data_IF_423010649472
#
_entry.id   IF_423010649472
#
_cell.length_a   1.000
_cell.length_b   1.000
_cell.length_c   1.000
_cell.angle_alpha   90.00
_cell.angle_beta   90.00
_cell.angle_gamma   90.00
#
_symmetry.space_group_name_H-M   'P 1'
#
loop_
_entity.id
_entity.type
_entity.pdbx_description
1 polymer ?
#
# COMPACT_ATOMS: atom_id res chain seq x y z
N UNK A 1 -66.42 -21.51 -17.55
CA UNK A 1 -65.83 -20.68 -19.00
C UNK A 1 -65.73 -19.15 -18.27
N UNK A 2 -66.77 -17.81 -18.64
CA UNK A 2 -66.42 -16.49 -18.20
C UNK A 2 -65.89 -16.55 -16.65
N UNK A 3 -66.73 -17.13 -15.25
CA UNK A 3 -66.11 -16.64 -14.18
C UNK A 3 -64.76 -17.33 -14.27
N UNK A 4 -63.91 -18.21 -14.71
CA UNK A 4 -62.70 -18.99 -14.32
C UNK A 4 -61.96 -17.66 -15.28
N UNK A 5 -62.18 -16.91 -16.35
CA UNK A 5 -61.71 -16.32 -17.14
C UNK A 5 -61.41 -14.51 -16.41
N UNK A 6 -62.41 -14.79 -15.83
CA UNK A 6 -62.07 -13.68 -14.49
C UNK A 6 -61.69 -13.44 -13.51
N UNK A 7 -61.55 -14.45 -12.75
CA UNK A 7 -60.74 -14.39 -11.34
C UNK A 7 -59.03 -15.03 -11.89
N UNK A 8 -58.88 -15.62 -13.03
CA UNK A 8 -57.50 -15.92 -13.47
C UNK A 8 -56.97 -14.26 -14.17
N UNK A 9 -57.72 -13.45 -14.48
CA UNK A 9 -57.42 -11.79 -14.78
C UNK A 9 -56.78 -10.77 -13.49
N UNK A 10 -57.33 -11.51 -12.54
CA UNK A 10 -57.72 -10.45 -11.33
C UNK A 10 -55.95 -10.80 -10.38
N UNK A 11 -56.16 -12.67 -10.87
CA UNK A 11 -54.69 -12.87 -10.21
C UNK A 11 -53.30 -12.77 -11.06
N UNK A 12 -54.11 -12.65 -12.23
CA UNK A 12 -52.90 -12.15 -13.25
C UNK A 12 -52.39 -10.68 -13.13
N UNK A 13 -53.40 -9.24 -12.65
CA UNK A 13 -53.32 -8.19 -11.94
C UNK A 13 -52.25 -8.23 -10.81
N UNK A 14 -52.74 -9.08 -10.10
CA UNK A 14 -52.35 -9.37 -8.74
C UNK A 14 -50.58 -9.84 -8.73
N UNK A 15 -50.19 -10.61 -9.55
CA UNK A 15 -49.63 -10.92 -9.98
C UNK A 15 -48.09 -10.34 -10.80
N UNK A 16 -48.55 -9.44 -11.63
CA UNK A 16 -48.15 -8.36 -12.11
C UNK A 16 -47.75 -7.13 -11.32
N UNK A 17 -49.02 -6.64 -10.76
CA UNK A 17 -48.24 -5.77 -9.73
C UNK A 17 -47.42 -6.23 -8.20
N UNK A 18 -46.94 -7.56 -7.81
CA UNK A 18 -46.19 -7.86 -7.22
C UNK A 18 -44.70 -7.97 -8.61
N UNK A 19 -44.54 -8.42 -9.54
CA UNK A 19 -43.49 -8.32 -10.00
C UNK A 19 -43.13 -7.32 -10.35
N UNK A 20 -43.81 -6.19 -10.57
CA UNK A 20 -43.52 -4.73 -10.72
C UNK A 20 -42.44 -3.95 -9.08
N UNK A 21 -43.00 -4.54 -8.39
CA UNK A 21 -42.80 -4.04 -6.79
C UNK A 21 -41.33 -4.55 -6.51
N UNK A 22 -41.15 -5.62 -6.88
CA UNK A 22 -39.73 -6.63 -6.76
C UNK A 22 -38.37 -6.08 -7.53
N UNK A 23 -39.24 -5.86 -8.87
CA UNK A 23 -38.34 -5.36 -10.02
C UNK A 23 -38.03 -4.06 -9.93
N UNK A 24 -38.84 -3.40 -8.94
CA UNK A 24 -38.32 -1.72 -8.26
C UNK A 24 -37.49 -1.75 -7.04
N UNK A 25 -37.43 -3.02 -6.48
CA UNK A 25 -36.61 -3.26 -5.39
C UNK A 25 -35.17 -3.75 -5.69
N UNK A 26 -35.20 -4.62 -5.95
CA UNK A 26 -34.00 -5.40 -7.01
C UNK A 26 -33.27 -4.46 -7.76
N UNK A 27 -34.14 -3.19 -8.31
CA UNK A 27 -32.88 -1.69 -8.84
C UNK A 27 -32.37 -1.00 -7.63
N UNK A 28 -33.77 -0.81 -6.91
CA UNK A 28 -32.96 0.14 -5.90
C UNK A 28 -31.39 -0.46 -5.13
N UNK A 29 -31.60 -2.04 -5.09
CA UNK A 29 -30.15 -2.73 -3.80
C UNK A 29 -29.36 -3.02 -4.80
N UNK A 30 -29.29 -3.13 -6.22
CA UNK A 30 -28.53 -2.99 -7.09
C UNK A 30 -27.82 -1.68 -7.31
N UNK A 31 -28.55 -0.45 -7.27
CA UNK A 31 -28.14 0.86 -7.10
C UNK A 31 -27.20 1.13 -6.13
N UNK A 32 -27.53 0.56 -4.94
CA UNK A 32 -26.98 1.07 -3.63
C UNK A 32 -25.85 -0.39 -3.28
N UNK A 33 -25.65 -1.16 -3.92
CA UNK A 33 -24.42 -1.95 -3.92
C UNK A 33 -23.86 -2.04 -4.70
N UNK A 34 -23.95 -1.73 -6.07
CA UNK A 34 -23.48 -1.72 -7.18
C UNK A 34 -23.43 -0.50 -7.79
N UNK A 35 -23.95 0.75 -7.30
CA UNK A 35 -23.96 2.24 -7.76
C UNK A 35 -22.77 2.68 -7.88
N UNK A 36 -22.08 3.63 -8.18
CA UNK A 36 -21.46 4.61 -8.21
C UNK A 36 -21.31 5.49 -6.76
N UNK A 37 -20.44 4.95 -5.80
CA UNK A 37 -20.58 5.66 -4.30
C UNK A 37 -19.97 7.01 -4.62
N UNK A 38 -20.58 8.07 -5.17
CA UNK A 38 -20.47 9.77 -5.14
C UNK A 38 -20.08 10.16 -3.88
N UNK A 39 -19.18 9.69 -3.46
CA UNK A 39 -18.70 10.16 -1.68
C UNK A 39 -18.31 11.87 -1.71
N UNK A 40 -18.77 12.30 -2.87
CA UNK A 40 -18.39 13.57 -3.07
C UNK A 40 -19.31 14.17 -4.22
N UNK A 41 -20.79 15.16 -3.98
CA UNK A 41 -21.08 15.65 -4.79
C UNK A 41 -21.92 16.96 -4.84
N UNK A 42 -21.37 17.87 -3.66
CA UNK A 42 -21.64 19.63 -3.36
C UNK A 42 -22.76 19.85 -4.75
N UNK A 43 -24.25 19.72 -3.96
CA UNK A 43 -25.01 19.85 -4.99
C UNK A 43 -25.25 21.98 -4.83
N UNK A 44 -23.96 22.55 -5.43
CA UNK A 44 -24.12 23.97 -6.28
C UNK A 44 -25.31 23.87 -7.43
N UNK A 45 -26.58 24.59 -7.37
CA UNK A 45 -27.21 24.33 -8.30
C UNK A 45 -26.72 25.06 -9.81
N UNK A 46 -27.56 24.77 -10.70
CA UNK A 46 -27.24 24.78 -12.38
C UNK A 46 -25.98 26.48 -12.38
N UNK A 47 -25.00 26.12 -13.05
CA UNK A 47 -24.53 27.42 -13.79
C UNK A 47 -24.07 26.65 -15.29
N UNK A 48 -24.36 27.22 -15.60
CA UNK A 48 -24.21 27.63 -17.59
C UNK A 48 -22.94 26.66 -18.22
N UNK A 49 -23.30 25.82 -19.05
CA UNK A 49 -22.38 25.23 -20.17
C UNK A 49 -21.47 26.22 -20.38
N UNK A 50 -20.02 26.21 -19.21
CA UNK A 50 -19.23 26.86 -19.80
C UNK A 50 -18.23 24.92 -20.14
N UNK A 51 -17.77 25.09 -21.37
CA UNK A 51 -17.24 24.17 -22.32
C UNK A 51 -16.01 23.82 -21.23
N UNK A 52 -16.50 22.39 -20.26
CA UNK A 52 -15.08 22.33 -19.29
C UNK A 52 -13.98 22.18 -20.37
N UNK A 53 -13.17 23.08 -20.59
CA UNK A 53 -12.01 22.45 -20.98
C UNK A 53 -11.28 21.17 -20.38
N UNK A 54 -12.00 20.11 -20.60
CA UNK A 54 -10.82 18.51 -19.87
C UNK A 54 -10.06 18.65 -20.54
N UNK A 55 -9.05 18.98 -19.19
CA UNK A 55 -7.53 18.66 -19.92
C UNK A 55 -7.37 17.53 -19.88
N UNK A 56 -6.82 16.99 -20.96
CA UNK A 56 -6.66 15.80 -21.48
C UNK A 56 -5.57 14.88 -20.19
N UNK A 57 -6.44 14.05 -19.66
CA UNK A 57 -5.60 13.40 -18.81
C UNK A 57 -4.11 12.79 -19.32
N UNK A 58 -2.74 13.11 -18.47
CA UNK A 58 -1.47 13.04 -18.59
C UNK A 58 -0.84 13.92 -19.14
N UNK A 59 0.69 13.58 -19.21
CA UNK A 59 1.75 14.11 -18.87
C UNK A 59 1.39 15.41 -20.74
N UNK A 60 1.76 16.19 -20.28
CA UNK A 60 1.31 17.35 -21.16
C UNK A 60 2.89 17.47 -22.50
N UNK A 61 2.96 17.43 -23.73
CA UNK A 61 3.35 17.76 -24.62
C UNK A 61 4.41 18.93 -23.98
N UNK A 62 6.05 18.22 -23.86
CA UNK A 62 7.09 19.22 -23.37
C UNK A 62 7.15 19.36 -21.90
N UNK A 63 6.65 18.15 -21.35
CA UNK A 63 6.59 17.84 -20.29
C UNK A 63 7.91 17.18 -19.31
N UNK A 64 8.43 17.97 -18.37
CA UNK A 64 10.23 17.18 -18.37
C UNK A 64 9.51 15.77 -17.16
N UNK A 65 9.90 14.86 -18.08
CA UNK A 65 9.15 14.17 -16.81
C UNK A 65 9.77 14.04 -15.79
N UNK A 66 9.21 13.60 -14.39
CA UNK A 66 10.22 13.58 -13.31
C UNK A 66 10.32 12.28 -12.80
N UNK A 67 12.24 12.11 -13.48
CA UNK A 67 12.79 10.76 -13.36
C UNK A 67 12.89 10.19 -12.19
N UNK A 68 13.55 8.96 -11.87
CA UNK A 68 13.84 8.55 -10.77
C UNK A 68 15.07 9.44 -10.21
N UNK A 69 14.84 9.70 -9.33
CA UNK A 69 16.00 10.41 -8.39
C UNK A 69 17.10 9.80 -7.24
N UNK A 70 17.85 9.60 -7.10
CA UNK A 70 18.27 9.00 -6.20
C UNK A 70 18.74 10.40 -4.92
N UNK A 71 18.37 9.75 -3.82
CA UNK A 71 18.39 10.66 -2.97
C UNK A 71 19.85 10.91 -2.22
N UNK A 72 20.14 12.58 -2.34
CA UNK A 72 21.29 12.65 -1.93
C UNK A 72 21.85 12.74 -0.73
N UNK A 73 21.43 11.62 -0.03
CA UNK A 73 22.03 11.49 1.48
C UNK A 73 22.12 10.19 1.91
N UNK A 74 22.02 9.80 0.76
CA UNK A 74 22.74 8.67 0.79
C UNK A 74 23.97 7.87 0.74
N UNK A 75 24.68 7.41 1.75
CA UNK A 75 26.07 6.98 1.88
C UNK A 75 26.61 5.93 0.61
N UNK A 76 26.91 6.79 0.01
CA UNK A 76 27.80 6.05 -1.37
C UNK A 76 28.48 4.95 -0.55
N UNK A 77 28.77 3.57 -1.53
CA UNK A 77 29.88 2.43 -1.40
C UNK A 77 30.16 2.35 -2.62
N UNK A 78 31.71 2.52 -2.92
CA UNK A 78 31.96 2.33 -4.23
C UNK A 78 32.99 1.24 -4.20
N UNK A 79 32.50 0.64 -4.96
CA UNK A 79 32.80 -1.06 -5.52
C UNK A 79 33.38 -1.32 -6.78
N UNK A 80 34.74 -1.71 -7.05
CA UNK A 80 35.28 -1.61 -8.60
C UNK A 80 34.97 -3.51 -8.77
N UNK A 81 34.34 -3.43 -9.67
CA UNK A 81 33.77 -5.17 -10.15
C UNK A 81 34.67 -5.53 -11.30
N UNK A 82 35.82 -6.06 -11.21
CA UNK A 82 36.76 -6.38 -12.54
C UNK A 82 36.53 -7.93 -12.76
N UNK A 83 37.10 -7.95 -14.24
CA UNK A 83 36.51 -10.09 -14.87
C UNK A 83 37.41 -10.92 -14.09
N UNK A 84 37.00 -11.75 -14.28
CA UNK A 84 37.97 -12.93 -13.69
C UNK A 84 39.23 -13.34 -14.47
N UNK A 85 40.56 -13.58 -13.51
CA UNK A 85 41.70 -13.67 -14.46
C UNK A 85 41.75 -13.99 -15.51
N UNK A 86 41.14 -15.38 -15.76
CA UNK A 86 41.07 -16.21 -16.44
C UNK A 86 40.27 -15.65 -17.94
N UNK A 87 39.45 -14.45 -17.34
CA UNK A 87 38.81 -14.04 -18.68
C UNK A 87 38.93 -12.77 -19.37
N UNK A 88 40.61 -12.51 -18.66
CA UNK A 88 41.57 -11.35 -19.02
C UNK A 88 42.22 -11.56 -20.58
N UNK A 89 42.12 -13.01 -21.23
CA UNK A 89 42.65 -13.28 -22.40
C UNK A 89 41.83 -13.44 -23.46
N UNK A 90 42.50 -13.13 -24.27
CA UNK A 90 41.70 -13.44 -25.86
C UNK A 90 41.32 -14.66 -25.85
N UNK A 91 40.14 -15.81 -26.62
CA UNK A 91 39.66 -16.61 -26.11
C UNK A 91 40.36 -17.18 -27.33
N UNK A 92 40.88 -16.52 -28.32
CA UNK A 92 41.17 -16.95 -30.18
C UNK A 92 42.39 -16.96 -29.78
N UNK A 93 43.16 -15.92 -29.65
CA UNK A 93 44.60 -16.28 -29.73
C UNK A 93 45.29 -15.97 -28.36
N UNK A 94 44.84 -15.60 -27.14
CA UNK A 94 45.60 -15.55 -25.63
C UNK A 94 46.28 -14.81 -25.07
N UNK A 95 46.47 -13.27 -26.19
CA UNK A 95 46.52 -12.85 -26.18
C UNK A 95 45.64 -11.48 -24.36
N UNK A 96 46.38 -11.11 -23.74
CA UNK A 96 45.79 -10.46 -22.78
C UNK A 96 44.93 -9.76 -23.07
N UNK A 97 44.13 -8.79 -22.42
CA UNK A 97 43.22 -7.51 -22.70
C UNK A 97 43.79 -6.43 -22.17
N UNK A 98 44.21 -4.84 -22.43
CA UNK A 98 44.32 -3.75 -22.16
C UNK A 98 43.22 -3.07 -21.66
N UNK A 99 43.73 -2.76 -20.30
CA UNK A 99 42.48 -1.52 -20.24
C UNK A 99 41.93 -0.37 -20.75
N UNK A 100 40.75 -0.50 -21.10
CA UNK A 100 40.53 0.66 -22.45
C UNK A 100 40.40 2.13 -21.75
N UNK A 101 40.23 2.05 -20.38
CA UNK A 101 40.57 3.59 -19.68
C UNK A 101 38.91 4.15 -19.56
N UNK A 102 37.86 3.31 -20.10
CA UNK A 102 36.43 3.87 -19.93
C UNK A 102 35.73 2.74 -18.96
N UNK A 103 35.30 3.62 -17.93
CA UNK A 103 34.53 2.77 -16.97
C UNK A 103 32.79 2.54 -16.75
N UNK A 104 32.52 1.84 -16.66
CA UNK A 104 31.13 1.95 -16.95
C UNK A 104 30.48 1.91 -15.50
N UNK A 105 29.91 3.21 -15.03
CA UNK A 105 29.31 3.12 -13.79
C UNK A 105 27.99 3.01 -14.23
N UNK A 106 27.19 2.19 -12.49
CA UNK A 106 25.51 2.09 -12.74
C UNK A 106 25.74 2.05 -11.11
N UNK A 107 24.17 2.92 -10.43
CA UNK A 107 24.35 3.14 -9.01
C UNK A 107 23.00 2.23 -8.75
N UNK A 108 23.46 1.39 -7.76
CA UNK A 108 22.46 0.57 -7.02
C UNK A 108 22.16 1.18 -5.68
N UNK A 109 20.75 0.92 -5.48
CA UNK A 109 20.16 1.08 -4.29
C UNK A 109 19.44 0.62 -3.44
N UNK A 110 20.57 -0.23 -1.94
CA UNK A 110 20.48 -0.74 -1.74
C UNK A 110 19.58 -0.44 0.16
N UNK A 111 18.88 -1.70 0.76
CA UNK A 111 18.67 -1.17 2.42
C UNK A 111 18.94 -1.99 3.08
N UNK A 112 20.21 -1.69 3.99
CA UNK A 112 20.44 -2.32 5.18
C UNK A 112 19.90 -2.40 6.53
N UNK A 113 19.42 -3.50 6.82
CA UNK A 113 18.65 -3.84 7.74
C UNK A 113 19.33 -4.21 9.02
N UNK A 114 19.69 -3.10 10.38
CA UNK A 114 19.94 -3.59 11.23
C UNK A 114 19.10 -4.42 12.63
N UNK A 115 19.52 -4.95 13.18
CA UNK A 115 18.66 -5.95 14.33
C UNK A 115 19.68 -5.52 15.71
N UNK A 116 18.73 -5.02 16.93
CA UNK A 116 19.74 -5.10 18.00
C UNK A 116 19.20 -5.29 19.05
N UNK A 117 20.16 -6.06 20.11
CA UNK A 117 19.03 -6.27 21.40
C UNK A 117 19.49 -5.58 22.44
N UNK A 118 18.05 -4.77 22.95
CA UNK A 118 18.46 -4.26 23.85
C UNK A 118 17.96 -4.65 25.13
N UNK A 119 19.54 -4.64 26.18
CA UNK A 119 19.50 -5.00 27.70
C UNK A 119 18.92 -4.17 28.27
N UNK A 120 18.34 -4.11 29.36
CA UNK A 120 17.45 -3.14 29.68
C UNK A 120 18.28 -3.66 31.41
N UNK A 121 18.81 -3.10 32.17
CA UNK A 121 19.39 -3.13 33.66
C UNK A 121 18.25 -2.19 34.52
N UNK A 122 17.48 -3.02 35.09
CA UNK A 122 16.35 -1.79 36.03
C UNK A 122 17.44 -1.82 37.33
N UNK A 123 17.87 -0.72 37.91
CA UNK A 123 18.43 -0.48 39.60
C UNK A 123 16.71 -0.93 40.33
N UNK A 124 17.31 -1.54 41.66
CA UNK A 124 16.00 -2.09 42.55
C UNK A 124 17.46 -1.24 44.09
N UNK A 125 15.97 -0.92 45.03
CA UNK A 125 16.57 0.18 46.03
C UNK A 125 16.16 -0.90 46.59
N UNK A 126 16.42 -0.60 48.36
CA UNK A 126 15.67 -1.03 49.49
C UNK A 126 15.26 0.27 50.24
N UNK A 127 14.00 -0.06 51.19
CA UNK A 127 13.71 1.48 51.46
C UNK A 127 14.89 1.43 52.92
N UNK A 128 14.78 2.37 53.45
CA UNK A 128 15.78 2.69 54.80
C UNK A 128 14.26 3.67 55.86
N UNK A 129 13.31 3.01 55.57
CA UNK A 129 11.87 3.41 56.34
C UNK A 129 11.19 2.01 56.84
N UNK A 130 10.10 2.53 57.54
CA UNK A 130 8.86 1.39 58.19
C UNK A 130 8.11 0.94 57.31
N UNK A 131 8.03 2.00 56.41
CA UNK A 131 6.33 1.76 55.81
C UNK A 131 6.48 0.42 55.04
N UNK A 132 5.19 0.18 54.69
CA UNK A 132 5.03 -1.41 53.75
C UNK A 132 5.60 -1.12 51.96
N UNK A 133 6.25 -2.45 51.23
CA UNK A 133 6.71 -2.36 50.66
C UNK A 133 8.06 -2.45 50.47
N UNK A 134 8.78 -3.67 50.73
CA UNK A 134 10.19 -3.76 51.17
C UNK A 134 11.38 -3.41 49.77
N UNK A 135 10.96 -3.16 48.66
CA UNK A 135 11.67 -2.60 47.28
C UNK A 135 11.04 -1.98 46.57
N UNK A 136 11.90 -0.99 46.15
CA UNK A 136 11.47 0.14 45.30
C UNK A 136 12.51 0.07 44.34
N UNK A 137 11.74 -0.15 43.05
CA UNK A 137 11.93 -0.26 41.43
C UNK A 137 11.16 0.02 40.17
N UNK A 138 11.49 0.67 39.13
CA UNK A 138 10.32 0.80 38.14
C UNK A 138 10.09 -0.99 37.81
N UNK A 139 8.78 -1.24 37.49
CA UNK A 139 8.64 -2.70 37.27
C UNK A 139 8.96 -2.60 35.67
N UNK A 140 9.04 -3.88 35.64
CA UNK A 140 8.98 -4.47 34.05
C UNK A 140 8.35 -4.05 32.95
N UNK A 141 8.71 -3.65 31.46
CA UNK A 141 7.00 -3.90 30.62
C UNK A 141 6.27 -4.85 31.11
N UNK A 142 4.91 -4.96 30.90
CA UNK A 142 4.68 -6.44 30.74
C UNK A 142 5.02 -7.02 29.35
N UNK A 143 5.03 -8.33 29.27
CA UNK A 143 5.30 -9.45 28.32
C UNK A 143 3.66 -9.60 28.00
N UNK A 144 4.00 -9.42 26.75
CA UNK A 144 3.03 -9.26 25.70
C UNK A 144 2.53 -10.74 25.22
N UNK A 145 3.45 -12.03 25.55
CA UNK A 145 2.92 -13.72 25.09
C UNK A 145 3.45 -13.64 26.23
N UNK A 146 2.42 -14.42 26.99
CA UNK A 146 2.74 -15.34 28.43
C UNK A 146 3.96 -16.18 28.66
N UNK A 147 4.87 -16.90 27.66
CA UNK A 147 5.99 -17.14 27.36
C UNK A 147 7.53 -16.82 27.22
N UNK A 148 7.19 -15.70 26.38
CA UNK A 148 8.17 -14.69 25.86
C UNK A 148 8.98 -14.26 26.20
N UNK A 149 10.09 -14.39 25.86
CA UNK A 149 11.48 -14.32 26.16
C UNK A 149 11.69 -12.61 25.30
N UNK A 150 11.40 -12.00 24.92
CA UNK A 150 11.22 -11.05 24.05
C UNK A 150 9.68 -10.19 23.72
N UNK A 151 9.82 -8.93 24.27
CA UNK A 151 9.26 -8.08 24.59
C UNK A 151 9.45 -7.38 22.88
N UNK A 152 8.05 -6.84 22.64
CA UNK A 152 7.77 -6.06 21.65
C UNK A 152 8.47 -4.45 21.26
#
# INVERSE_FOLDING_TARGET
MRAETGELKEENAALKKQLKEEKAKVAMLSKMVFGKKTEKQNKSKKRKDKKKNTKKRGAKPGHKGSGRKIPEDLSKREETVDIPDDEKFCPKCGLPYEELGSEECSNEVGVEKSYYVRFIRRKKYRKTCSCPKPIAGRPGPGKTYPEGQISP
#
